data_IF_433086238257
#
_entry.id   IF_433086238257
#
_cell.length_a   1.000
_cell.length_b   1.000
_cell.length_c   1.000
_cell.angle_alpha   90.00
_cell.angle_beta   90.00
_cell.angle_gamma   90.00
#
_symmetry.space_group_name_H-M   'P 1'
#
loop_
_entity.id
_entity.type
_entity.pdbx_description
1 polymer ?
#
# COMPACT_ATOMS: atom_id res chain seq x y z
N UNK A 1 10.54 59.80 9.16
CA UNK A 1 10.46 59.73 7.88
C UNK A 1 12.03 59.45 6.94
N UNK A 2 11.85 58.70 6.04
CA UNK A 2 12.96 58.53 5.44
C UNK A 2 12.84 58.89 4.07
N UNK A 3 13.55 59.34 3.05
CA UNK A 3 13.44 59.41 1.77
C UNK A 3 14.98 59.94 1.66
N UNK A 4 15.81 59.82 0.58
CA UNK A 4 16.08 59.14 -0.60
C UNK A 4 17.39 59.26 -1.43
N UNK A 5 18.06 58.00 -1.52
CA UNK A 5 19.24 58.40 -2.61
C UNK A 5 19.54 56.99 -3.47
N UNK A 6 18.83 56.57 -4.57
CA UNK A 6 19.17 55.79 -5.55
C UNK A 6 20.53 55.61 -5.87
N UNK A 7 21.29 54.31 -5.75
CA UNK A 7 22.33 53.58 -6.61
C UNK A 7 22.08 52.60 -7.51
N UNK A 8 23.08 52.40 -8.63
CA UNK A 8 22.57 51.63 -9.52
C UNK A 8 23.15 50.74 -9.68
N UNK A 9 22.47 49.58 -10.84
CA UNK A 9 22.99 48.84 -11.72
C UNK A 9 23.42 47.29 -11.02
N UNK A 10 23.25 46.00 -10.73
CA UNK A 10 23.70 44.88 -11.68
C UNK A 10 22.78 44.02 -11.80
N UNK A 11 22.65 43.63 -13.26
CA UNK A 11 22.38 42.71 -13.93
C UNK A 11 22.33 40.80 -13.12
N UNK A 12 21.36 39.95 -12.68
CA UNK A 12 21.76 38.64 -12.90
C UNK A 12 20.64 37.71 -13.96
N UNK A 13 21.02 37.45 -14.96
CA UNK A 13 20.29 36.60 -15.64
C UNK A 13 20.34 35.15 -14.78
N UNK A 14 18.90 35.13 -14.78
CA UNK A 14 18.21 33.25 -14.82
C UNK A 14 18.63 32.76 -16.17
N UNK A 15 19.64 31.83 -16.48
CA UNK A 15 19.70 31.15 -17.39
C UNK A 15 18.89 29.69 -17.41
N UNK A 16 17.94 29.71 -17.74
CA UNK A 16 16.81 28.13 -18.51
C UNK A 16 17.60 26.91 -19.60
N UNK A 17 17.45 25.84 -19.06
CA UNK A 17 17.90 25.14 -19.72
C UNK A 17 16.38 24.73 -20.78
N UNK A 18 16.70 25.09 -22.24
CA UNK A 18 15.90 23.69 -23.22
C UNK A 18 17.26 23.80 -24.02
N UNK A 19 16.22 22.38 -24.69
CA UNK A 19 17.30 22.34 -26.21
C UNK A 19 15.85 22.37 -26.98
N UNK A 20 16.94 22.82 -28.10
CA UNK A 20 15.94 23.34 -29.46
C UNK A 20 16.15 22.48 -30.35
N UNK A 21 15.64 21.57 -31.18
CA UNK A 21 15.60 20.87 -32.86
C UNK A 21 14.98 21.88 -33.66
N UNK A 22 15.37 22.03 -34.67
CA UNK A 22 14.33 22.63 -36.16
C UNK A 22 14.16 21.63 -37.16
N UNK A 23 12.66 21.78 -37.91
CA UNK A 23 13.24 21.62 -39.30
C UNK A 23 11.50 20.83 -39.59
N UNK A 24 10.90 21.89 -40.38
CA UNK A 24 9.39 21.64 -41.20
C UNK A 24 9.74 20.56 -42.66
N UNK A 25 8.43 19.90 -42.83
CA UNK A 25 7.82 19.71 -44.41
C UNK A 25 6.40 19.21 -44.14
N UNK A 26 5.86 19.25 -45.73
CA UNK A 26 4.58 19.51 -45.00
C UNK A 26 3.63 18.10 -45.40
N UNK A 27 2.35 17.98 -45.20
CA UNK A 27 1.27 17.18 -45.48
C UNK A 27 1.26 15.83 -46.36
N UNK A 28 0.63 15.32 -46.10
CA UNK A 28 -0.99 14.37 -46.73
C UNK A 28 -1.83 13.75 -45.83
N UNK A 29 -3.20 13.76 -45.96
CA UNK A 29 -4.04 13.14 -45.74
C UNK A 29 -4.19 11.28 -45.98
N UNK A 30 -4.84 10.68 -45.42
CA UNK A 30 -5.80 9.36 -45.85
C UNK A 30 -6.71 8.87 -44.42
N UNK A 31 -7.61 9.51 -45.12
CA UNK A 31 -8.68 8.00 -44.90
C UNK A 31 -9.37 7.70 -43.18
N UNK A 32 -10.02 7.18 -42.56
CA UNK A 32 -10.41 6.98 -41.40
C UNK A 32 -10.62 5.14 -41.19
N UNK A 33 -9.68 4.82 -40.48
CA UNK A 33 -9.84 3.26 -39.68
C UNK A 33 -10.91 3.56 -38.47
N UNK A 34 -11.20 2.28 -38.35
CA UNK A 34 -13.17 2.35 -37.29
C UNK A 34 -11.84 1.92 -35.87
N UNK A 35 -12.36 3.13 -35.20
CA UNK A 35 -12.27 2.62 -33.70
C UNK A 35 -13.21 1.44 -33.42
N UNK A 36 -12.81 0.34 -32.60
CA UNK A 36 -12.79 -0.30 -31.73
C UNK A 36 -14.13 -0.03 -30.39
N UNK A 37 -15.02 0.14 -29.97
CA UNK A 37 -16.10 0.33 -29.02
C UNK A 37 -15.52 -0.30 -27.62
N UNK A 38 -15.06 0.96 -26.88
CA UNK A 38 -14.70 1.50 -25.71
C UNK A 38 -16.16 1.20 -24.74
N UNK A 39 -16.45 0.25 -24.31
CA UNK A 39 -17.47 1.02 -23.12
C UNK A 39 -16.71 1.51 -21.77
N UNK A 40 -17.24 3.05 -22.12
CA UNK A 40 -16.75 3.74 -20.50
C UNK A 40 -17.07 5.20 -20.70
N UNK A 41 -18.67 6.07 -20.29
CA UNK A 41 -18.77 6.95 -20.27
C UNK A 41 -20.41 7.25 -19.53
N UNK A 42 -20.03 7.16 -17.90
CA UNK A 42 -21.74 7.49 -17.67
C UNK A 42 -21.06 7.56 -15.84
N UNK A 43 -20.20 8.07 -15.80
CA UNK A 43 -20.20 8.48 -13.72
C UNK A 43 -18.79 9.21 -14.04
N UNK A 44 -18.32 10.17 -14.69
CA UNK A 44 -17.19 11.33 -14.86
C UNK A 44 -17.81 12.76 -14.97
N UNK A 45 -18.56 13.10 -13.54
CA UNK A 45 -18.64 14.52 -13.29
C UNK A 45 -18.45 14.78 -11.71
N UNK A 46 -17.45 15.75 -11.32
CA UNK A 46 -17.01 16.07 -10.14
C UNK A 46 -15.46 15.70 -9.55
N UNK A 47 -14.74 16.45 -10.44
CA UNK A 47 -12.71 16.63 -9.96
C UNK A 47 -13.24 18.14 -8.96
N UNK A 48 -12.63 18.04 -8.07
CA UNK A 48 -12.34 18.91 -7.16
C UNK A 48 -11.75 18.53 -5.47
N UNK A 49 -10.46 18.81 -4.93
CA UNK A 49 -10.02 18.20 -4.01
C UNK A 49 -8.96 17.15 -3.59
N UNK A 50 -8.28 16.35 -3.92
CA UNK A 50 -7.17 15.72 -3.86
C UNK A 50 -7.00 15.87 -2.44
N UNK A 51 -7.26 15.48 -1.28
CA UNK A 51 -6.78 15.06 0.10
C UNK A 51 -8.49 14.35 0.93
N UNK A 52 -8.19 13.20 0.37
CA UNK A 52 -9.42 12.24 1.14
C UNK A 52 -9.20 11.77 2.61
N UNK A 53 -9.50 12.69 3.31
CA UNK A 53 -9.43 11.74 5.07
C UNK A 53 -9.24 9.95 4.87
N UNK A 54 -8.37 9.45 4.80
CA UNK A 54 -8.56 8.13 4.44
C UNK A 54 -9.17 7.54 6.08
N UNK A 55 -10.13 8.06 6.45
CA UNK A 55 -10.60 7.44 7.63
C UNK A 55 -11.94 7.85 8.03
N UNK A 56 -12.75 8.76 7.22
CA UNK A 56 -13.99 8.95 7.27
C UNK A 56 -14.91 8.15 6.01
N UNK A 57 -15.80 7.34 6.44
CA UNK A 57 -16.37 6.51 5.32
C UNK A 57 -17.24 5.54 5.50
N UNK A 58 -16.28 4.63 6.10
CA UNK A 58 -16.68 3.25 6.23
C UNK A 58 -17.36 3.20 7.50
N UNK A 59 -18.56 3.06 7.78
CA UNK A 59 -19.20 2.49 8.98
C UNK A 59 -19.78 1.32 9.00
N UNK A 60 -19.72 0.23 9.79
CA UNK A 60 -20.29 -0.99 10.05
C UNK A 60 -21.01 -0.53 11.32
N UNK A 61 -22.58 -1.60 11.71
CA UNK A 61 -23.03 -1.62 12.33
C UNK A 61 -23.15 -3.19 13.49
N UNK A 62 -22.64 -3.49 14.28
CA UNK A 62 -23.06 -4.82 14.78
C UNK A 62 -24.33 -5.57 14.73
N UNK A 63 -25.27 -5.08 14.66
CA UNK A 63 -26.44 -5.62 13.61
C UNK A 63 -26.69 -5.59 12.61
N UNK A 64 -25.26 -5.91 11.34
CA UNK A 64 -25.30 -6.00 10.04
C UNK A 64 -24.70 -7.48 9.85
N UNK A 65 -25.50 -7.89 9.40
CA UNK A 65 -25.31 -9.36 8.79
C UNK A 65 -24.24 -8.89 8.21
N UNK A 66 -22.75 -10.30 8.68
CA UNK A 66 -21.63 -10.36 8.18
C UNK A 66 -21.15 -10.36 7.39
N UNK A 67 -22.31 -11.08 5.58
CA UNK A 67 -21.86 -11.32 4.73
C UNK A 67 -22.47 -9.50 4.06
N UNK A 68 -23.24 -9.19 4.73
CA UNK A 68 -23.78 -7.85 4.20
C UNK A 68 -23.04 -6.74 4.33
N UNK A 69 -22.23 -6.56 5.69
CA UNK A 69 -21.19 -5.91 5.76
C UNK A 69 -19.50 -6.32 5.24
N UNK A 70 -19.36 -7.72 4.77
CA UNK A 70 -18.28 -8.00 3.71
C UNK A 70 -18.44 -7.12 2.24
N UNK A 71 -19.53 -7.48 1.53
CA UNK A 71 -19.82 -6.50 0.38
C UNK A 71 -20.00 -5.11 0.41
N UNK A 72 -20.46 -4.41 2.17
CA UNK A 72 -20.32 -2.70 1.67
C UNK A 72 -18.52 -2.71 1.53
N UNK A 73 -17.70 -3.32 2.90
CA UNK A 73 -16.21 -3.04 3.18
C UNK A 73 -15.63 -3.13 1.24
N UNK A 74 -16.02 -4.53 0.76
CA UNK A 74 -15.47 -4.41 -0.86
C UNK A 74 -16.20 -3.90 -1.30
N UNK A 75 -16.98 -2.86 -1.53
CA UNK A 75 -17.55 -2.05 -2.27
C UNK A 75 -17.01 -1.00 -1.92
N UNK A 76 -16.94 -0.40 -1.09
CA UNK A 76 -16.15 0.59 -0.86
C UNK A 76 -14.52 0.73 -0.75
N UNK A 77 -13.79 -0.16 -0.73
CA UNK A 77 -12.51 -0.40 -1.40
C UNK A 77 -12.64 -0.10 -2.94
N UNK A 78 -13.10 -1.11 -3.41
CA UNK A 78 -13.52 -1.18 -4.93
C UNK A 78 -13.51 0.16 -5.90
N UNK A 79 -14.50 0.86 -4.67
CA UNK A 79 -14.74 2.17 -5.58
C UNK A 79 -13.76 3.01 -5.47
N UNK A 80 -12.88 2.96 -4.29
CA UNK A 80 -11.21 3.44 -4.07
C UNK A 80 -10.48 3.51 -4.90
N UNK A 81 -9.91 1.64 -5.37
CA UNK A 81 -9.70 1.24 -6.70
C UNK A 81 -10.05 1.73 -7.86
N UNK A 82 -11.16 2.10 -8.27
CA UNK A 82 -11.18 2.43 -9.83
C UNK A 82 -11.18 3.80 -9.82
N UNK A 83 -11.27 4.57 -8.94
CA UNK A 83 -11.06 6.00 -8.89
C UNK A 83 -9.71 6.52 -9.12
N UNK A 84 -8.83 5.48 -8.62
CA UNK A 84 -7.02 6.34 -8.82
C UNK A 84 -6.65 5.36 -10.11
N UNK A 85 -7.57 4.08 -10.46
CA UNK A 85 -6.88 2.94 -11.72
C UNK A 85 -6.11 4.09 -12.56
N UNK A 86 -6.86 4.61 -13.34
CA UNK A 86 -6.34 5.52 -14.56
C UNK A 86 -5.18 6.48 -14.22
N UNK A 87 -5.04 7.45 -13.15
CA UNK A 87 -4.08 8.12 -12.96
C UNK A 87 -2.85 7.15 -12.71
N UNK A 88 -3.14 6.24 -11.32
CA UNK A 88 -2.11 4.55 -11.36
C UNK A 88 -1.35 4.48 -12.60
N UNK A 89 -1.97 4.47 -14.00
CA UNK A 89 -1.60 3.69 -14.91
C UNK A 89 -0.56 4.82 -15.61
N UNK A 90 -1.16 6.08 -15.60
CA UNK A 90 -0.31 7.29 -16.14
C UNK A 90 1.11 7.17 -15.45
N UNK A 91 1.18 6.49 -14.26
CA UNK A 91 2.68 6.60 -13.77
C UNK A 91 2.68 7.31 -12.18
N UNK A 92 2.05 7.93 -12.22
CA UNK A 92 1.79 8.96 -10.93
C UNK A 92 2.09 8.05 -9.62
N UNK A 93 2.73 9.09 -8.59
CA UNK A 93 3.36 8.26 -7.49
C UNK A 93 2.33 8.04 -6.49
N UNK A 94 1.36 8.91 -6.04
CA UNK A 94 0.95 8.95 -5.26
C UNK A 94 -0.89 8.18 -6.18
N UNK A 95 -0.74 8.48 -6.97
CA UNK A 95 -2.54 7.70 -7.24
C UNK A 95 -1.72 5.76 -7.23
N UNK A 96 -0.65 5.54 -7.72
CA UNK A 96 -0.11 4.08 -7.41
C UNK A 96 0.06 3.90 -5.87
N UNK A 97 0.33 4.58 -5.49
CA UNK A 97 0.24 4.30 -3.75
C UNK A 97 -0.84 4.29 -3.47
N UNK A 98 -1.83 4.92 -3.68
CA UNK A 98 -3.40 4.87 -3.50
C UNK A 98 -4.44 3.65 -4.04
N UNK A 99 -3.90 3.15 -5.08
CA UNK A 99 -4.29 1.91 -6.01
C UNK A 99 -3.88 0.66 -4.95
N UNK A 100 -2.19 0.37 -4.75
CA UNK A 100 -1.57 -0.50 -3.39
C UNK A 100 -2.72 -0.38 -2.53
N UNK A 101 -2.66 0.63 -2.09
CA UNK A 101 -3.63 0.45 -0.73
C UNK A 101 -4.89 0.21 -0.62
N UNK A 102 -5.53 0.35 -1.63
CA UNK A 102 -6.98 -0.03 -1.80
C UNK A 102 -6.85 -2.02 -2.69
N UNK A 103 -5.77 -2.08 -3.18
CA UNK A 103 -5.86 -3.60 -3.25
C UNK A 103 -5.08 -4.25 -1.87
N UNK A 104 -4.53 -3.62 -1.26
CA UNK A 104 -4.31 -4.49 -0.19
C UNK A 104 -5.32 -4.28 0.87
N UNK A 105 -6.34 -3.11 0.86
CA UNK A 105 -7.59 -3.32 1.73
C UNK A 105 -8.67 -4.25 1.48
N UNK A 106 -8.41 -4.38 0.23
CA UNK A 106 -9.61 -5.59 -0.50
C UNK A 106 -9.20 -6.97 0.04
N UNK A 107 -7.71 -7.25 -0.16
CA UNK A 107 -7.08 -8.56 0.28
C UNK A 107 -7.23 -8.59 1.68
N UNK A 108 -7.26 -7.98 2.63
CA UNK A 108 -7.52 -7.55 4.16
C UNK A 108 -8.98 -8.04 4.35
N UNK A 109 -9.90 -7.39 4.08
CA UNK A 109 -11.00 -7.43 3.79
C UNK A 109 -11.62 -8.90 3.57
N UNK A 110 -11.30 -9.67 2.43
CA UNK A 110 -11.70 -10.83 2.32
C UNK A 110 -11.12 -11.80 2.86
N UNK A 111 -10.04 -11.82 3.25
CA UNK A 111 -9.01 -12.45 4.53
C UNK A 111 -10.09 -12.48 6.05
N UNK A 112 -10.41 -11.55 6.20
CA UNK A 112 -10.94 -11.07 7.34
C UNK A 112 -12.39 -11.94 7.53
N UNK A 113 -12.91 -11.44 6.43
CA UNK A 113 -14.55 -12.31 5.95
C UNK A 113 -14.77 -13.66 5.69
N UNK A 114 -13.19 -14.08 5.23
CA UNK A 114 -13.39 -15.34 4.16
C UNK A 114 -14.38 -16.42 5.16
N UNK A 115 -14.17 -16.88 6.82
CA UNK A 115 -15.43 -17.69 7.31
C UNK A 115 -16.57 -17.27 6.64
N UNK A 116 -16.72 -16.39 6.46
CA UNK A 116 -18.53 -16.04 6.53
C UNK A 116 -18.44 -15.83 4.67
N UNK A 117 -17.91 -16.12 3.96
CA UNK A 117 -17.43 -15.88 2.37
C UNK A 117 -17.76 -17.27 1.94
N UNK A 118 -18.70 -17.47 0.51
CA UNK A 118 -19.02 -18.67 -0.34
C UNK A 118 -16.96 -19.33 -0.38
N UNK A 119 -16.42 -20.22 0.30
CA UNK A 119 -15.49 -20.44 -0.04
C UNK A 119 -14.56 -20.42 -1.00
N UNK A 120 -15.15 -20.89 -2.20
CA UNK A 120 -14.90 -20.92 -4.12
C UNK A 120 -14.56 -19.29 -4.06
N UNK A 121 -15.34 -18.41 -4.25
CA UNK A 121 -15.52 -17.52 -4.03
C UNK A 121 -14.28 -16.33 -3.71
N UNK A 122 -14.19 -16.76 -2.12
CA UNK A 122 -13.16 -16.48 -1.43
C UNK A 122 -11.95 -16.75 -1.19
N UNK A 123 -11.17 -17.86 -2.00
CA UNK A 123 -10.42 -18.56 -2.18
C UNK A 123 -9.95 -18.06 -4.05
N UNK A 124 -10.89 -17.90 -4.79
CA UNK A 124 -10.69 -17.07 -6.19
C UNK A 124 -9.77 -15.50 -6.17
N UNK A 125 -11.12 -14.63 -5.51
CA UNK A 125 -11.04 -13.35 -5.36
C UNK A 125 -9.52 -13.12 -4.12
N UNK A 126 -9.06 -13.82 -3.64
CA UNK A 126 -7.79 -13.73 -3.03
C UNK A 126 -6.65 -14.01 -3.65
N UNK A 127 -6.44 -15.08 -4.17
CA UNK A 127 -5.20 -15.72 -5.30
C UNK A 127 -5.21 -14.36 -6.54
N UNK A 128 -6.74 -14.09 -6.92
CA UNK A 128 -6.49 -13.06 -8.20
C UNK A 128 -5.71 -11.41 -7.52
N UNK A 129 -6.47 -10.86 -6.54
CA UNK A 129 -5.85 -10.11 -5.63
C UNK A 129 -4.42 -9.83 -5.47
N UNK A 130 -3.72 -11.24 -5.05
CA UNK A 130 -2.65 -11.20 -4.61
C UNK A 130 -1.70 -11.18 -6.18
N UNK A 131 -2.13 -12.02 -7.48
CA UNK A 131 -1.36 -11.38 -8.48
C UNK A 131 -1.30 -10.30 -8.89
N UNK A 132 -2.87 -9.10 -8.51
CA UNK A 132 -2.99 -8.05 -9.15
C UNK A 132 -2.18 -7.23 -8.40
N UNK A 133 -1.74 -7.36 -6.79
CA UNK A 133 -1.13 -6.48 -5.96
C UNK A 133 0.03 -7.05 -6.25
N UNK A 134 0.68 -8.17 -6.66
CA UNK A 134 2.28 -8.19 -7.31
C UNK A 134 2.57 -7.06 -7.62
N UNK A 135 1.35 -6.45 -8.87
CA UNK A 135 1.72 -5.82 -9.98
C UNK A 135 1.74 -4.63 -9.89
N UNK A 136 0.66 -4.02 -9.06
CA UNK A 136 0.86 -2.59 -8.56
C UNK A 136 2.01 -2.96 -7.84
N UNK A 137 2.19 -3.46 -6.40
CA UNK A 137 3.47 -3.62 -5.71
C UNK A 137 4.60 -3.18 -6.41
N UNK A 138 5.36 -3.92 -7.40
CA UNK A 138 6.45 -3.81 -8.13
C UNK A 138 6.89 -2.07 -8.45
N UNK A 139 5.84 -1.72 -8.97
CA UNK A 139 6.09 0.07 -9.29
C UNK A 139 6.27 0.87 -8.22
N UNK A 140 5.18 0.42 -7.39
CA UNK A 140 5.21 1.45 -5.84
C UNK A 140 6.77 1.28 -5.24
N UNK A 141 7.34 0.04 -5.10
CA UNK A 141 8.52 -0.28 -4.65
C UNK A 141 9.61 0.28 -5.60
N UNK A 142 10.19 0.57 -6.83
CA UNK A 142 10.42 1.22 -7.52
C UNK A 142 10.34 3.16 -7.09
N UNK A 143 9.03 3.48 -7.10
CA UNK A 143 9.34 4.80 -6.29
C UNK A 143 9.90 4.84 -5.06
N UNK A 144 9.35 4.17 -4.25
CA UNK A 144 10.05 3.97 -2.58
C UNK A 144 11.73 4.08 -2.91
N UNK A 145 12.05 2.80 -3.74
CA UNK A 145 13.68 2.78 -4.09
C UNK A 145 14.33 4.23 -3.95
N UNK A 146 13.76 4.63 -5.42
CA UNK A 146 13.87 6.09 -5.90
C UNK A 146 14.14 7.06 -5.29
N UNK A 147 13.35 6.96 -3.83
CA UNK A 147 13.16 7.97 -2.80
C UNK A 147 14.22 7.53 -2.16
N UNK A 148 14.73 6.43 -1.46
CA UNK A 148 15.25 5.94 -0.72
C UNK A 148 16.87 6.12 -1.33
N UNK A 149 17.24 5.97 -2.65
CA UNK A 149 18.36 5.99 -2.93
C UNK A 149 19.05 7.56 -3.32
N UNK A 150 17.89 8.62 -3.60
CA UNK A 150 18.03 9.59 -3.67
C UNK A 150 18.48 10.28 -1.86
N UNK A 151 17.42 9.65 -1.27
CA UNK A 151 17.98 10.37 -0.30
C UNK A 151 19.58 9.80 0.58
N UNK A 152 19.67 9.06 -0.11
CA UNK A 152 21.24 8.20 0.58
C UNK A 152 22.25 8.99 -0.06
N UNK A 153 22.44 8.68 -1.81
CA UNK A 153 22.67 9.95 -2.73
C UNK A 153 23.55 11.15 -2.21
N UNK A 154 22.49 12.18 -2.04
CA UNK A 154 22.51 13.43 -1.13
C UNK A 154 23.41 13.27 0.18
N UNK A 155 24.16 12.38 0.82
CA UNK A 155 25.14 12.01 1.75
C UNK A 155 25.93 11.55 1.52
N UNK A 156 26.29 11.18 0.24
CA UNK A 156 27.46 10.70 -0.67
C UNK A 156 28.26 11.94 -0.42
N UNK A 157 29.87 11.52 -0.89
CA UNK A 157 30.88 12.47 -0.75
C UNK A 157 30.71 13.24 -2.71
N UNK A 158 31.16 14.40 -2.60
CA UNK A 158 30.48 15.56 -3.91
C UNK A 158 30.90 14.41 -5.32
N UNK A 159 32.35 13.55 -5.19
CA UNK A 159 32.67 12.66 -6.48
C UNK A 159 31.33 11.41 -6.05
N UNK A 160 31.73 11.06 -5.61
CA UNK A 160 30.56 9.76 -5.98
C UNK A 160 29.28 9.87 -5.80
N UNK A 161 28.60 11.40 -5.87
CA UNK A 161 26.92 12.00 -5.73
C UNK A 161 27.50 12.32 -7.70
N UNK A 162 28.65 12.52 -8.11
CA UNK A 162 28.43 13.17 -9.36
C UNK A 162 28.32 11.63 -10.27
N UNK A 163 28.57 10.69 -9.55
CA UNK A 163 28.99 9.14 -10.39
C UNK A 163 27.79 8.50 -10.00
N UNK A 164 26.54 9.08 -9.54
CA UNK A 164 24.87 8.21 -8.78
C UNK A 164 24.52 7.93 -10.85
N UNK A 165 24.30 8.63 -11.96
CA UNK A 165 23.95 9.22 -12.59
C UNK A 165 23.00 7.79 -13.40
N UNK A 166 24.34 6.78 -13.83
CA UNK A 166 23.59 5.63 -14.26
C UNK A 166 22.61 4.79 -13.48
N UNK A 167 22.73 4.83 -11.92
CA UNK A 167 22.08 4.43 -10.97
C UNK A 167 20.73 4.80 -11.60
N UNK A 168 20.71 6.45 -11.67
CA UNK A 168 19.23 6.67 -11.77
C UNK A 168 18.64 6.39 -13.25
N UNK A 169 19.52 6.08 -14.34
CA UNK A 169 18.67 5.84 -15.38
C UNK A 169 18.39 4.49 -15.56
N UNK A 170 19.09 3.71 -14.87
CA UNK A 170 18.88 2.11 -15.28
C UNK A 170 17.69 1.57 -14.23
N UNK A 171 17.36 2.87 -12.61
CA UNK A 171 16.14 2.49 -12.02
C UNK A 171 15.04 3.33 -12.86
N UNK A 172 15.25 4.67 -13.81
CA UNK A 172 14.08 4.63 -14.63
C UNK A 172 13.30 3.86 -15.66
N UNK A 173 14.70 3.57 -16.43
CA UNK A 173 14.31 2.53 -17.76
C UNK A 173 13.16 0.99 -16.80
N UNK A 174 13.47 0.75 -15.35
CA UNK A 174 12.92 -0.66 -15.07
C UNK A 174 11.74 -0.40 -14.31
N UNK A 175 11.62 0.84 -13.99
CA UNK A 175 9.96 1.66 -13.95
C UNK A 175 9.12 1.95 -15.01
N UNK A 176 9.99 2.03 -16.36
CA UNK A 176 9.07 2.24 -17.36
C UNK A 176 8.54 1.35 -18.25
N UNK A 177 9.44 0.07 -17.81
CA UNK A 177 9.13 -1.52 -17.90
C UNK A 177 8.26 -1.85 -17.41
N UNK A 178 8.52 -1.89 -15.75
CA UNK A 178 7.42 -2.05 -14.73
C UNK A 178 5.87 -1.73 -15.22
N UNK A 179 5.84 -0.48 -15.20
CA UNK A 179 4.36 0.64 -15.36
C UNK A 179 3.82 -0.29 -16.56
N UNK A 180 4.68 -0.49 -17.73
CA UNK A 180 3.91 -0.88 -19.44
C UNK A 180 3.07 -2.13 -18.53
N UNK A 181 4.29 -2.75 -17.91
CA UNK A 181 3.64 -4.50 -17.87
C UNK A 181 2.60 -4.26 -16.62
N UNK A 182 2.42 -3.39 -15.70
CA UNK A 182 0.89 -3.33 -14.96
C UNK A 182 -0.23 -2.82 -15.82
N UNK A 183 -0.14 -1.61 -17.02
CA UNK A 183 -0.99 -1.60 -17.79
C UNK A 183 -1.53 -2.51 -18.65
N UNK A 184 -0.64 -3.28 -19.15
CA UNK A 184 -0.83 -4.89 -19.60
C UNK A 184 -1.67 -5.44 -18.81
N UNK A 185 -1.25 -5.97 -17.91
CA UNK A 185 -2.09 -6.69 -16.42
C UNK A 185 -3.46 -6.63 -16.33
N UNK A 186 -3.93 -5.14 -16.49
CA UNK A 186 -5.06 -4.60 -15.94
C UNK A 186 -5.59 -4.75 -17.11
N UNK A 187 -4.98 -4.54 -18.25
CA UNK A 187 -5.76 -4.18 -19.51
C UNK A 187 -6.66 -6.16 -20.11
N UNK A 188 -5.53 -7.25 -19.39
CA UNK A 188 -5.64 -8.72 -19.32
C UNK A 188 -7.02 -9.17 -19.16
N UNK A 189 -7.66 -9.84 -19.83
CA UNK A 189 -8.85 -10.77 -19.26
C UNK A 189 -8.61 -11.35 -17.53
N UNK A 190 -7.80 -11.64 -16.96
CA UNK A 190 -7.65 -11.93 -15.71
C UNK A 190 -8.28 -10.75 -14.86
N UNK A 191 -7.36 -9.58 -15.13
CA UNK A 191 -7.93 -8.68 -14.08
C UNK A 191 -9.37 -8.35 -14.52
N UNK A 192 -10.02 -7.95 -15.62
CA UNK A 192 -11.60 -7.47 -16.17
C UNK A 192 -12.32 -8.88 -15.30
N UNK A 193 -11.68 -10.00 -15.20
CA UNK A 193 -12.52 -11.12 -14.75
C UNK A 193 -12.68 -10.94 -13.05
N UNK A 194 -11.25 -10.43 -12.25
CA UNK A 194 -11.18 -10.35 -11.19
C UNK A 194 -12.36 -8.90 -10.76
N UNK A 195 -12.38 -7.92 -11.29
CA UNK A 195 -13.20 -6.70 -10.97
C UNK A 195 -14.75 -6.97 -11.34
N UNK A 196 -15.07 -7.70 -12.12
CA UNK A 196 -16.58 -8.34 -12.66
C UNK A 196 -16.78 -8.85 -11.70
N UNK A 197 -15.91 -10.04 -10.91
CA UNK A 197 -16.45 -11.07 -9.96
C UNK A 197 -16.36 -10.08 -8.77
N UNK A 198 -15.64 -8.94 -8.45
CA UNK A 198 -16.01 -8.27 -7.00
C UNK A 198 -16.57 -7.43 -7.08
N UNK A 199 -17.02 -6.46 -8.45
CA UNK A 199 -18.66 -5.81 -8.41
C UNK A 199 -19.38 -6.50 -8.06
N UNK A 200 -19.80 -7.55 -9.05
CA UNK A 200 -21.10 -8.42 -8.78
C UNK A 200 -21.17 -8.86 -7.69
N UNK A 201 -20.30 -9.32 -6.66
CA UNK A 201 -20.05 -9.83 -5.15
C UNK A 201 -20.55 -8.16 -4.40
N UNK A 202 -19.94 -7.37 -4.46
CA UNK A 202 -20.01 -5.62 -4.07
C UNK A 202 -21.92 -5.62 -3.92
N UNK A 203 -22.32 -5.81 -5.08
CA UNK A 203 -23.63 -5.33 -5.82
C UNK A 203 -24.65 -6.58 -5.45
N UNK A 204 -24.54 -8.04 -5.28
CA UNK A 204 -25.77 -8.93 -5.24
C UNK A 204 -26.05 -8.60 -3.96
N UNK A 205 -27.70 -8.47 -4.24
CA UNK A 205 -28.35 -8.24 -2.62
C UNK A 205 -28.36 -9.43 -1.87
N UNK A 206 -27.85 -8.92 -0.37
CA UNK A 206 -27.67 -9.78 0.45
C UNK A 206 -28.95 -10.62 1.00
N UNK A 207 -29.34 -12.13 0.69
CA UNK A 207 -29.97 -12.75 1.74
C UNK A 207 -30.28 -12.58 2.83
N UNK A 208 -31.78 -11.62 2.66
CA UNK A 208 -32.39 -11.26 4.31
C UNK A 208 -32.20 -11.90 5.41
N UNK A 209 -31.67 -12.12 6.19
CA UNK A 209 -31.66 -12.82 7.74
C UNK A 209 -31.13 -14.13 7.43
N UNK A 210 -30.48 -14.05 6.74
CA UNK A 210 -29.67 -15.75 6.37
C UNK A 210 -27.59 -14.99 6.74
N UNK A 211 -27.53 -15.72 8.38
CA UNK A 211 -26.19 -15.80 8.53
C UNK A 211 -26.18 -14.87 9.95
N UNK A 212 -24.93 -14.84 10.65
CA UNK A 212 -24.41 -14.58 11.67
C UNK A 212 -24.64 -12.46 11.64
N UNK A 213 -24.90 -12.30 12.79
CA UNK A 213 -24.63 -10.83 12.79
C UNK A 213 -23.42 -10.99 13.28
N UNK A 214 -22.64 -9.21 12.63
CA UNK A 214 -21.47 -8.89 12.72
C UNK A 214 -20.64 -8.95 14.06
N UNK A 215 -21.62 -8.54 15.17
CA UNK A 215 -21.47 -8.47 16.59
C UNK A 215 -20.81 -9.52 17.23
N UNK A 216 -21.90 -10.56 16.68
CA UNK A 216 -21.55 -11.89 17.50
C UNK A 216 -20.36 -12.88 16.83
N UNK A 217 -19.80 -12.33 15.58
CA UNK A 217 -18.09 -13.12 14.98
C UNK A 217 -17.19 -12.39 15.02
N UNK A 218 -17.67 -10.87 15.35
CA UNK A 218 -16.57 -9.18 15.18
C UNK A 218 -15.00 -10.49 15.80
N UNK A 219 -15.40 -10.56 16.93
CA UNK A 219 -13.95 -11.15 18.46
C UNK A 219 -13.25 -12.59 17.61
N UNK A 220 -14.54 -13.65 16.73
CA UNK A 220 -13.72 -14.87 16.36
C UNK A 220 -12.99 -14.53 15.00
N UNK A 221 -13.38 -13.12 14.06
CA UNK A 221 -12.73 -13.17 12.97
C UNK A 221 -11.32 -12.18 13.34
N UNK A 222 -11.18 -11.48 14.60
CA UNK A 222 -9.90 -10.91 14.75
C UNK A 222 -8.85 -12.52 15.34
N UNK A 223 -9.74 -12.95 15.92
CA UNK A 223 -9.02 -13.86 16.95
C UNK A 223 -7.70 -14.47 16.49
N UNK A 224 -7.91 -15.22 14.92
CA UNK A 224 -6.88 -15.82 14.38
C UNK A 224 -5.86 -14.46 14.00
N UNK A 225 -5.95 -13.08 14.02
CA UNK A 225 -4.94 -12.42 13.58
C UNK A 225 -4.17 -12.01 14.84
N UNK A 226 -4.70 -11.94 15.98
CA UNK A 226 -3.94 -11.86 17.10
C UNK A 226 -3.01 -12.65 17.36
N UNK A 227 -3.51 -14.09 17.65
CA UNK A 227 -3.13 -15.70 17.89
C UNK A 227 -1.70 -15.16 16.73
N UNK A 228 -1.87 -14.43 15.58
CA UNK A 228 -0.72 -15.03 14.46
C UNK A 228 0.17 -13.63 14.76
N UNK A 229 0.11 -13.16 15.79
CA UNK A 229 0.97 -11.56 16.09
C UNK A 229 1.70 -12.05 17.37
N UNK A 230 1.15 -12.84 18.10
CA UNK A 230 1.47 -13.54 19.25
C UNK A 230 2.61 -14.67 18.94
N UNK A 231 2.17 -15.17 18.16
CA UNK A 231 2.84 -16.70 17.94
C UNK A 231 4.25 -16.07 16.86
N UNK A 232 3.88 -15.37 16.05
CA UNK A 232 5.07 -14.51 15.71
C UNK A 232 6.38 -13.63 16.78
N UNK A 233 5.87 -13.00 17.64
CA UNK A 233 6.41 -12.07 18.79
C UNK A 233 7.55 -13.27 19.35
N UNK A 234 6.73 -14.36 20.28
CA UNK A 234 7.51 -15.43 21.01
C UNK A 234 8.15 -16.33 19.91
N UNK A 235 8.41 -15.94 19.35
CA UNK A 235 9.79 -16.50 17.71
C UNK A 235 10.65 -15.83 18.41
N UNK A 236 10.26 -14.75 18.69
CA UNK A 236 12.25 -13.17 18.35
C UNK A 236 12.75 -13.29 19.91
N UNK A 237 13.81 -13.88 19.85
CA UNK A 237 14.73 -14.26 21.01
C UNK A 237 15.76 -13.02 20.73
N UNK A 238 16.58 -12.15 21.76
CA UNK A 238 17.44 -11.59 21.59
C UNK A 238 18.11 -11.19 20.39
N UNK A 239 18.46 -12.42 19.48
CA UNK A 239 19.07 -12.28 18.05
C UNK A 239 18.13 -12.45 17.18
N UNK A 240 17.10 -12.19 17.54
CA UNK A 240 15.88 -12.59 16.11
C UNK A 240 16.17 -12.22 14.80
N UNK A 241 16.00 -12.99 13.97
CA UNK A 241 16.80 -13.47 12.38
C UNK A 241 15.57 -12.29 11.39
N UNK A 242 16.45 -11.23 10.78
CA UNK A 242 15.95 -10.44 9.56
C UNK A 242 14.35 -11.13 9.23
N UNK A 243 14.18 -12.22 8.50
CA UNK A 243 12.92 -13.17 8.49
C UNK A 243 12.06 -13.20 9.54
N UNK A 244 12.20 -13.60 11.14
CA UNK A 244 11.20 -13.36 11.85
C UNK A 244 10.99 -12.26 12.12
N UNK A 245 11.36 -10.95 12.15
CA UNK A 245 11.23 -9.88 11.91
C UNK A 245 10.04 -9.24 11.07
N UNK A 246 10.04 -9.88 9.90
CA UNK A 246 9.59 -9.66 8.80
C UNK A 246 8.31 -10.52 8.91
N UNK A 247 8.64 -11.92 9.61
CA UNK A 247 7.14 -12.50 9.83
C UNK A 247 6.12 -11.86 10.90
N UNK A 248 6.70 -10.91 12.02
CA UNK A 248 6.15 -10.39 12.86
C UNK A 248 5.45 -9.29 12.38
N UNK A 249 5.94 -8.41 11.05
CA UNK A 249 5.58 -7.28 10.62
C UNK A 249 4.36 -7.40 10.03
N UNK A 250 4.50 -8.55 8.95
CA UNK A 250 3.53 -8.90 8.12
C UNK A 250 2.04 -9.34 9.03
N UNK A 251 2.18 -10.22 10.25
CA UNK A 251 1.26 -10.47 11.18
C UNK A 251 0.21 -8.77 11.48
N UNK A 252 1.26 -7.99 12.47
CA UNK A 252 0.99 -6.71 12.53
C UNK A 252 0.28 -5.73 11.70
N UNK A 253 0.96 -6.22 10.23
CA UNK A 253 -0.14 -5.33 9.18
C UNK A 253 -1.01 -5.56 9.16
N UNK A 254 -1.59 -7.65 9.13
CA UNK A 254 -2.78 -8.33 9.00
C UNK A 254 -4.05 -7.83 10.06
N UNK A 255 -3.55 -8.10 10.99
CA UNK A 255 -3.95 -7.60 12.17
C UNK A 255 -4.57 -6.16 12.23
N UNK A 256 -3.69 -5.04 12.05
CA UNK A 256 -3.88 -3.38 11.47
C UNK A 256 -5.36 -3.13 10.97
N UNK A 257 -4.97 -4.17 10.13
CA UNK A 257 -6.28 -3.91 8.53
C UNK A 257 -7.55 -4.57 9.45
N UNK A 258 -7.33 -5.97 9.32
CA UNK A 258 -8.43 -6.43 10.31
C UNK A 258 -9.05 -5.55 11.44
N UNK A 259 -8.72 -5.08 12.42
CA UNK A 259 -9.22 -4.22 13.29
C UNK A 259 -9.33 -2.80 12.73
N UNK A 260 -8.65 -2.23 11.65
CA UNK A 260 -9.35 -0.89 10.95
C UNK A 260 -10.66 -0.93 10.40
N UNK A 261 -11.16 -2.40 9.67
CA UNK A 261 -12.07 -2.49 8.99
C UNK A 261 -13.47 -2.68 9.42
N UNK A 262 -13.28 -3.46 11.53
CA UNK A 262 -14.38 -3.07 11.93
C UNK A 262 -13.85 -2.22 13.35
N UNK A 263 -13.32 -1.15 12.98
CA UNK A 263 -12.89 0.07 13.71
C UNK A 263 -14.51 0.43 14.31
N UNK A 264 -15.84 0.82 13.60
CA UNK A 264 -16.67 1.35 13.66
C UNK A 264 -17.43 0.26 14.75
N UNK A 265 -16.72 -0.75 15.08
CA UNK A 265 -17.36 -1.83 16.49
C UNK A 265 -16.78 -1.93 17.60
N UNK A 266 -15.71 -0.47 17.70
CA UNK A 266 -15.12 -0.52 19.37
C UNK A 266 -14.58 0.96 19.22
N UNK A 267 -14.41 0.35 20.64
CA UNK A 267 -14.34 2.27 21.47
C UNK A 267 -12.82 2.62 21.55
N UNK A 268 -12.87 2.38 23.00
CA UNK A 268 -11.88 2.52 23.42
C UNK A 268 -10.20 1.53 23.11
N UNK A 269 -10.36 0.26 23.46
CA UNK A 269 -9.10 -0.10 23.29
C UNK A 269 -8.64 -0.81 21.94
N UNK A 270 -10.43 -0.66 20.96
CA UNK A 270 -9.62 -1.07 19.50
C UNK A 270 -8.97 0.39 19.13
N UNK A 271 -9.34 1.80 19.27
CA UNK A 271 -8.48 2.62 18.87
C UNK A 271 -7.26 2.75 19.64
N UNK A 272 -6.85 2.41 20.45
CA UNK A 272 -5.61 2.79 21.41
C UNK A 272 -4.85 1.69 20.65
N UNK A 273 -5.28 0.29 20.61
CA UNK A 273 -4.04 -0.72 20.06
C UNK A 273 -4.01 -0.25 18.71
N UNK A 274 -5.12 0.16 17.85
CA UNK A 274 -4.53 0.69 15.87
C UNK A 274 -3.57 2.12 16.60
N UNK A 275 -3.35 2.40 17.17
CA UNK A 275 -2.39 3.49 17.37
C UNK A 275 -1.29 3.01 17.52
N UNK A 276 -1.14 2.22 18.56
CA UNK A 276 -0.03 1.29 19.09
C UNK A 276 0.40 0.02 17.77
N UNK A 277 -0.76 -0.22 16.91
CA UNK A 277 -0.01 -1.15 15.44
C UNK A 277 0.78 -0.35 14.70
N UNK A 278 0.25 0.86 14.52
CA UNK A 278 0.51 1.63 13.82
C UNK A 278 1.96 2.00 13.91
N UNK A 279 2.31 2.44 14.94
CA UNK A 279 3.72 2.87 15.46
C UNK A 279 4.63 1.90 15.31
N UNK A 280 4.23 0.52 15.84
CA UNK A 280 4.85 -0.63 16.17
C UNK A 280 5.47 -1.15 14.25
N UNK A 281 4.42 -0.69 13.54
CA UNK A 281 4.55 -0.98 11.76
C UNK A 281 5.33 -0.18 11.48
N UNK A 282 5.56 1.13 11.49
CA UNK A 282 6.30 2.49 11.37
C UNK A 282 7.87 2.02 11.50
N UNK A 283 7.65 1.33 12.84
CA UNK A 283 8.77 1.03 13.19
C UNK A 283 9.60 -0.55 12.48
N UNK A 284 8.62 -1.28 12.36
CA UNK A 284 9.18 -2.92 11.97
C UNK A 284 9.15 -2.08 10.40
N UNK A 285 8.70 -1.14 9.75
CA UNK A 285 8.54 -0.14 8.80
C UNK A 285 10.16 0.18 8.14
N UNK A 286 10.85 1.25 8.62
CA UNK A 286 12.04 1.84 8.16
C UNK A 286 13.34 0.85 7.45
N UNK A 287 13.22 -0.52 8.18
CA UNK A 287 14.53 -1.11 7.58
C UNK A 287 14.17 -2.08 6.39
N UNK A 288 12.75 -2.07 6.17
CA UNK A 288 12.80 -2.62 4.72
C UNK A 288 12.73 -2.47 3.50
N UNK A 289 12.81 -0.99 3.43
CA UNK A 289 12.99 -0.18 2.31
C UNK A 289 14.30 -0.27 1.79
N UNK A 290 15.41 -0.07 3.34
CA UNK A 290 16.98 -0.45 3.05
C UNK A 290 17.37 -1.54 2.67
N UNK A 291 16.99 -2.56 2.85
CA UNK A 291 17.33 -4.04 2.72
C UNK A 291 16.36 -3.56 1.22
N UNK A 292 15.73 -3.52 0.42
CA UNK A 292 15.43 -3.00 -0.45
C UNK A 292 15.89 -2.91 -1.11
N UNK A 293 16.69 -1.98 -1.05
CA UNK A 293 17.61 -1.08 -1.81
C UNK A 293 19.23 -1.58 -2.12
N UNK A 294 19.16 -2.51 -0.95
CA UNK A 294 20.56 -3.20 -1.20
C UNK A 294 20.92 -4.31 -1.95
N UNK A 295 19.65 -4.92 -1.59
CA UNK A 295 19.20 -6.13 -2.74
C UNK A 295 18.99 -5.81 -4.37
N UNK A 296 18.44 -4.62 -4.71
CA UNK A 296 18.49 -3.63 -5.96
C UNK A 296 19.76 -3.33 -6.33
N UNK A 297 20.58 -2.73 -5.30
CA UNK A 297 22.08 -2.56 -5.69
C UNK A 297 22.80 -3.13 -6.13
N UNK A 298 22.47 -4.51 -5.07
CA UNK A 298 23.98 -5.41 -5.72
C UNK A 298 23.15 -6.25 -6.98
N UNK A 299 21.82 -6.53 -7.44
CA UNK A 299 21.51 -6.90 -8.79
C UNK A 299 22.15 -6.02 -10.13
N UNK A 300 21.55 -4.69 -9.77
CA UNK A 300 22.65 -3.56 -10.78
C UNK A 300 23.72 -4.20 -10.79
N UNK A 301 24.75 -3.92 -9.35
CA UNK A 301 26.38 -4.00 -9.71
C UNK A 301 26.56 -5.89 -10.47
N UNK A 302 25.67 -6.67 -10.28
CA UNK A 302 25.91 -7.78 -11.03
C UNK A 302 25.15 -8.05 -12.09
N UNK A 303 24.79 -6.65 -12.69
CA UNK A 303 24.54 -6.68 -14.10
C UNK A 303 25.87 -6.75 -15.56
N UNK A 304 25.45 -7.17 -16.82
CA UNK A 304 27.05 -7.11 -17.21
C UNK A 304 26.91 -5.74 -18.05
N UNK A 305 27.66 -4.89 -18.19
CA UNK A 305 27.99 -3.74 -18.85
C UNK A 305 27.78 -2.43 -18.14
N UNK A 306 27.32 -2.76 -16.91
CA UNK A 306 27.40 -1.25 -15.66
C UNK A 306 29.02 -0.36 -15.94
N UNK A 307 28.25 0.89 -15.82
CA UNK A 307 28.90 1.53 -16.13
C UNK A 307 30.00 1.60 -14.76
N UNK A 308 31.69 1.36 -14.81
CA UNK A 308 32.25 0.65 -13.62
C UNK A 308 32.23 1.93 -12.70
N UNK A 309 32.21 3.30 -13.19
CA UNK A 309 31.89 4.96 -12.21
C UNK A 309 30.94 4.38 -11.23
N UNK A 310 30.03 3.86 -11.95
CA UNK A 310 28.60 3.22 -10.81
C UNK A 310 29.07 2.69 -9.67
N UNK A 311 29.83 1.75 -9.46
CA UNK A 311 29.82 0.69 -8.94
C UNK A 311 30.52 1.25 -7.22
N UNK A 312 31.52 2.10 -7.40
CA UNK A 312 32.04 2.60 -6.23
C UNK A 312 30.80 3.29 -5.15
N UNK A 313 30.33 4.54 -5.94
CA UNK A 313 28.97 4.63 -5.36
C UNK A 313 27.65 4.21 -5.05
N UNK A 314 27.31 2.70 -6.03
CA UNK A 314 26.44 1.48 -5.33
C UNK A 314 27.04 1.01 -4.18
N UNK A 315 28.50 0.75 -3.80
CA UNK A 315 28.86 -0.06 -2.75
C UNK A 315 28.89 0.72 -1.54
N UNK A 316 29.22 2.19 -1.59
CA UNK A 316 29.17 3.24 -0.54
C UNK A 316 27.57 3.73 0.01
N UNK A 317 26.26 3.53 -0.71
CA UNK A 317 24.88 2.91 -0.79
C UNK A 317 24.55 1.66 -0.01
N UNK A 318 25.34 0.90 -0.35
CA UNK A 318 25.01 -0.31 0.10
C UNK A 318 25.52 -0.63 1.63
N UNK A 319 26.65 0.42 2.07
CA UNK A 319 27.08 0.18 3.33
C UNK A 319 26.72 1.18 3.79
N UNK A 320 26.10 2.35 3.58
CA UNK A 320 25.27 2.94 4.55
C UNK A 320 23.61 2.19 4.86
N UNK A 321 22.92 2.09 3.90
CA UNK A 321 21.73 1.42 4.15
C UNK A 321 21.93 0.13 4.98
N UNK A 322 23.40 -0.79 4.82
CA UNK A 322 23.42 -1.41 6.00
C UNK A 322 23.44 -1.43 6.90
N UNK A 323 24.16 -0.33 7.49
CA UNK A 323 24.13 0.13 8.93
C UNK A 323 22.42 0.52 9.31
N UNK A 324 21.57 1.59 8.17
CA UNK A 324 20.50 1.96 8.75
C UNK A 324 19.62 0.17 9.35
N UNK A 325 19.83 -0.78 8.42
CA UNK A 325 19.07 -2.08 8.30
C UNK A 325 19.00 -2.49 10.19
N UNK A 326 20.79 -2.21 10.31
CA UNK A 326 21.22 -3.25 11.57
C UNK A 326 20.48 -2.66 12.99
N UNK A 327 20.41 -1.16 12.70
CA UNK A 327 19.52 0.34 13.66
C UNK A 327 18.33 -0.13 13.51
N UNK A 328 17.86 -0.52 13.13
CA UNK A 328 15.67 -0.60 12.48
C UNK A 328 15.63 -1.73 13.06
N UNK A 329 16.36 -2.90 12.72
CA UNK A 329 16.62 -3.90 13.52
C UNK A 329 16.60 -3.93 15.39
N UNK A 330 17.25 -3.52 15.55
CA UNK A 330 17.30 -2.93 16.69
C UNK A 330 16.23 -2.66 17.58
N UNK A 331 15.74 -1.45 16.99
CA UNK A 331 14.82 -0.93 17.32
C UNK A 331 13.31 -1.32 17.26
N UNK A 332 13.18 -2.06 16.22
CA UNK A 332 12.05 -3.28 15.91
C UNK A 332 11.73 -4.15 16.53
N UNK A 333 12.88 -4.71 17.24
CA UNK A 333 12.71 -5.31 18.85
C UNK A 333 12.45 -5.05 20.32
N UNK A 334 13.33 -3.87 20.31
CA UNK A 334 12.78 -2.83 21.57
C UNK A 334 11.15 -2.30 21.59
N UNK A 335 10.92 -1.84 20.20
CA UNK A 335 8.90 -1.67 19.62
C UNK A 335 8.49 -3.02 20.24
N UNK A 336 8.48 -4.18 19.64
CA UNK A 336 7.16 -5.08 20.02
C UNK A 336 7.49 -5.74 21.67
N UNK A 337 8.66 -5.30 22.05
CA UNK A 337 8.31 -5.48 23.50
C UNK A 337 8.18 -4.75 24.53
N UNK A 338 8.07 -3.47 24.28
CA UNK A 338 7.18 -2.73 24.42
C UNK A 338 5.50 -2.77 24.55
N UNK A 339 5.32 -3.11 22.86
CA UNK A 339 4.10 -3.26 22.49
C UNK A 339 3.63 -4.39 23.21
N UNK A 340 4.86 -5.37 23.44
CA UNK A 340 3.85 -7.34 24.05
C UNK A 340 3.64 -7.27 25.94
N UNK A 341 4.26 -5.86 26.77
CA UNK A 341 3.74 -5.81 27.95
C UNK A 341 2.88 -4.83 28.15
N UNK A 342 1.55 -4.35 27.17
CA UNK A 342 1.05 -3.27 26.99
C UNK A 342 -0.54 -4.23 26.93
N UNK A 343 -0.29 -5.77 26.97
CA UNK A 343 -1.75 -6.70 27.27
C UNK A 343 -2.67 -6.32 26.19
N UNK A 344 -3.13 -5.10 25.63
CA UNK A 344 -3.85 -4.29 24.83
C UNK A 344 -4.63 -5.44 24.04
N UNK A 345 -4.01 -6.70 23.07
CA UNK A 345 -4.69 -7.23 22.27
C UNK A 345 -5.63 -8.27 23.08
N UNK A 346 -5.85 -8.44 24.49
CA UNK A 346 -6.70 -9.18 25.32
C UNK A 346 -7.78 -8.33 25.45
N UNK A 347 -7.80 -7.12 25.49
CA UNK A 347 -8.33 -6.31 25.68
C UNK A 347 -9.63 -5.90 24.45
N UNK A 348 -9.16 -5.86 23.48
CA UNK A 348 -9.93 -5.64 22.20
C UNK A 348 -10.15 -7.22 21.87
N UNK A 349 -10.14 -8.08 22.23
CA UNK A 349 -10.74 -9.31 21.81
C UNK A 349 -11.90 -9.58 23.04
N UNK A 350 -11.70 -8.76 23.91
CA UNK A 350 -13.20 -8.82 25.06
C UNK A 350 -13.85 -7.50 24.47
N UNK A 351 -13.40 -6.27 24.06
CA UNK A 351 -14.18 -5.51 23.69
C UNK A 351 -15.45 -5.73 22.70
N UNK A 352 -14.57 -6.11 22.00
CA UNK A 352 -15.27 -6.50 20.31
C UNK A 352 -15.95 -8.09 20.59
N UNK A 353 -15.78 -8.75 21.99
CA UNK A 353 -16.98 -9.96 22.26
C UNK A 353 -18.38 -9.42 22.89
N UNK A 354 -17.91 -8.04 23.90
CA UNK A 354 -19.25 -7.36 24.26
C UNK A 354 -20.44 -6.98 23.28
N UNK A 355 -20.12 -6.60 22.20
CA UNK A 355 -21.08 -6.35 21.08
C UNK A 355 -21.58 -7.67 20.71
N UNK A 356 -21.57 -8.67 21.11
CA UNK A 356 -22.14 -9.90 20.68
C UNK A 356 -23.35 -9.98 21.79
N UNK A 357 -24.71 -9.82 20.90
CA UNK A 357 -26.12 -10.12 21.57
C UNK A 357 -25.94 -11.45 22.90
N UNK A 358 -26.55 -10.87 23.84
CA UNK A 358 -26.78 -12.05 25.12
C UNK A 358 -27.62 -13.19 24.41
N UNK A 359 -27.23 -14.48 24.94
CA UNK A 359 -27.97 -15.50 24.54
C UNK A 359 -29.34 -15.38 24.68
N UNK A 360 -30.12 -15.97 23.62
CA UNK A 360 -31.52 -15.30 23.86
C UNK A 360 -32.44 -16.37 24.60
N UNK A 361 -31.77 -16.79 25.80
CA UNK A 361 -33.08 -17.15 27.15
C UNK A 361 -34.00 -15.88 27.28
N UNK A 362 -35.45 -16.03 27.49
CA UNK A 362 -36.18 -15.09 27.85
C UNK A 362 -37.01 -14.72 27.11
N UNK A 363 -37.31 -15.04 25.73
CA UNK A 363 -38.38 -14.47 25.00
C UNK A 363 -39.48 -15.69 24.81
N UNK A 364 -39.90 -16.72 25.85
CA UNK A 364 -40.73 -18.04 25.99
C UNK A 364 -40.82 -18.17 27.34
N UNK A 365 -41.79 -17.19 28.15
CA UNK A 365 -41.69 -17.38 29.43
C UNK A 365 -43.43 -16.56 29.55
#
# INVERSE_FOLDING_TARGET
>A
MRADRSTPSRASCASTWSPTSPGHAARRRPRAATRPRTIACAAAAEMTALRVPQRAGLVLSPDDGAAVAARVVVRFHLRAFARVEPAARAGEVEPVHQLRVATRRLRAALRLFAPVLPARFAAAAHRDLAWLATAIGAVRDLHVLGETLRKQAARLDPELRRAVGPLGVALHEQHERTLAELGTRLDGKRARRLLERLAAFADSPAPVGRGPRLGDVAADLIRPHVRGVVRAGRRLGPDAAPPDLHRLRVRVKRLRYALETLRSLGDRSVREVLVRLERLQDTLGKGQDAATAIAWLRGYAATRGVPAASLLPAGALIQALARRVRKQRRRGLKAWRRFERTRLLESVLKELAAEASPPREAARA
#
